data_IF_499987000469
#
_entry.id   IF_499987000469
#
_cell.length_a   1.000
_cell.length_b   1.000
_cell.length_c   1.000
_cell.angle_alpha   90.00
_cell.angle_beta   90.00
_cell.angle_gamma   90.00
#
_symmetry.space_group_name_H-M   'P 1'
#
loop_
_entity.id
_entity.type
_entity.pdbx_description
1 polymer ?
#
# COMPACT_ATOMS: atom_id res chain seq x y z
N UNK A 1 -17.20 -14.61 -11.79
CA UNK A 1 -18.16 -13.92 -10.60
C UNK A 1 -17.10 -13.97 -9.70
N UNK A 2 -16.43 -12.89 -9.37
CA UNK A 2 -15.55 -12.72 -8.23
C UNK A 2 -15.52 -10.98 -7.94
N UNK A 3 -17.03 -10.08 -8.34
CA UNK A 3 -17.05 -9.06 -8.15
C UNK A 3 -17.15 -8.07 -6.63
N UNK A 4 -18.12 -9.35 -5.64
CA UNK A 4 -17.97 -8.88 -4.13
C UNK A 4 -16.61 -7.97 -3.27
N UNK A 5 -16.79 -6.79 -3.22
CA UNK A 5 -15.60 -6.15 -2.60
C UNK A 5 -16.69 -5.12 -1.30
N UNK A 6 -16.30 -6.05 -0.46
CA UNK A 6 -16.86 -5.41 1.14
C UNK A 6 -16.01 -4.32 1.69
N UNK A 7 -16.10 -3.59 2.83
CA UNK A 7 -15.45 -2.13 3.57
C UNK A 7 -15.15 -3.78 4.48
N UNK A 8 -13.57 -3.35 5.24
CA UNK A 8 -13.18 -4.40 6.49
C UNK A 8 -13.48 -3.40 7.47
N UNK A 9 -13.81 -3.59 8.80
CA UNK A 9 -14.11 -3.40 9.66
C UNK A 9 -13.00 -3.95 10.72
N UNK A 10 -13.11 -3.75 11.93
CA UNK A 10 -12.03 -3.97 13.31
C UNK A 10 -12.31 -5.25 13.28
N UNK A 11 -13.66 -6.15 13.02
CA UNK A 11 -13.29 -7.33 13.12
C UNK A 11 -12.65 -8.22 12.09
N UNK A 12 -12.53 -7.94 10.96
CA UNK A 12 -12.04 -8.42 10.01
C UNK A 12 -10.16 -8.29 9.88
N UNK A 13 -9.84 -7.11 10.59
CA UNK A 13 -8.67 -7.07 11.53
C UNK A 13 -7.66 -8.22 11.17
N UNK A 14 -7.52 -8.91 11.79
CA UNK A 14 -6.83 -10.08 11.78
C UNK A 14 -7.11 -11.25 10.69
N UNK A 15 -8.44 -11.20 10.00
CA UNK A 15 -8.02 -11.95 8.63
C UNK A 15 -7.36 -11.35 7.61
N UNK A 16 -7.58 -9.79 7.80
CA UNK A 16 -7.14 -8.75 6.60
C UNK A 16 -5.19 -8.76 6.96
N UNK A 17 -4.78 -9.02 8.16
CA UNK A 17 -3.50 -8.81 7.99
C UNK A 17 -2.63 -10.49 7.31
N UNK A 18 -3.65 -11.59 8.09
CA UNK A 18 -2.64 -12.61 7.82
C UNK A 18 -2.82 -12.94 6.41
N UNK A 19 -3.96 -11.83 5.40
CA UNK A 19 -4.15 -12.21 4.11
C UNK A 19 -2.62 -11.18 3.73
N UNK A 20 -2.64 -9.94 3.51
CA UNK A 20 -2.19 -9.33 3.10
C UNK A 20 -0.42 -9.56 3.52
N UNK A 21 -0.05 -10.44 4.79
CA UNK A 21 1.43 -11.28 5.21
C UNK A 21 1.48 -12.38 4.62
N UNK A 22 0.15 -12.89 4.06
CA UNK A 22 0.59 -14.10 2.67
C UNK A 22 0.88 -13.18 1.27
N UNK A 23 0.64 -12.66 1.13
CA UNK A 23 0.50 -12.18 -0.69
C UNK A 23 1.55 -11.42 -0.59
N UNK A 24 2.22 -10.60 0.35
CA UNK A 24 3.28 -9.92 0.55
C UNK A 24 4.75 -10.93 0.93
N UNK A 25 4.48 -11.75 1.34
CA UNK A 25 5.47 -12.82 1.80
C UNK A 25 7.22 -13.08 1.02
N UNK A 26 6.40 -12.63 -0.52
CA UNK A 26 7.50 -13.13 -1.92
C UNK A 26 7.83 -11.39 -2.25
N UNK A 27 7.41 -10.78 -1.84
CA UNK A 27 7.35 -9.27 -2.40
C UNK A 27 8.82 -8.29 -2.03
N UNK A 28 9.53 -8.10 -3.18
CA UNK A 28 10.67 -7.55 -2.76
C UNK A 28 11.00 -6.67 -1.90
N UNK A 29 9.81 -5.77 -1.77
CA UNK A 29 10.25 -4.69 -0.69
C UNK A 29 9.91 -5.00 0.55
N UNK A 30 9.18 -6.24 0.68
CA UNK A 30 8.47 -6.63 2.09
C UNK A 30 10.30 -7.48 2.54
N UNK A 31 11.29 -8.90 1.29
CA UNK A 31 11.88 -9.27 1.51
C UNK A 31 13.57 -8.09 1.53
N UNK A 32 13.51 -7.39 1.31
CA UNK A 32 14.25 -5.92 1.49
C UNK A 32 14.28 -5.46 2.89
N UNK A 33 12.60 -4.98 3.18
CA UNK A 33 12.43 -4.42 4.71
C UNK A 33 13.19 -5.79 5.50
N UNK A 34 12.66 -7.50 5.59
CA UNK A 34 12.68 -7.83 6.08
C UNK A 34 13.91 -9.36 5.77
N UNK A 35 15.01 -9.03 5.78
CA UNK A 35 15.95 -10.22 4.82
C UNK A 35 15.86 -11.70 5.48
N UNK A 36 15.36 -11.68 6.81
CA UNK A 36 15.55 -13.28 7.46
C UNK A 36 14.11 -13.75 7.11
N UNK A 37 13.88 -14.77 7.09
CA UNK A 37 12.39 -15.49 7.16
C UNK A 37 11.73 -15.50 8.29
N UNK A 38 12.99 -15.58 9.88
CA UNK A 38 12.17 -15.23 10.95
C UNK A 38 11.82 -13.93 11.11
N UNK A 39 12.90 -13.30 10.58
CA UNK A 39 12.53 -11.27 10.61
C UNK A 39 11.08 -11.31 9.99
N UNK A 40 10.74 -11.87 8.68
CA UNK A 40 8.96 -11.74 7.91
C UNK A 40 8.25 -12.43 8.94
N UNK A 41 8.13 -13.46 9.49
CA UNK A 41 7.53 -14.12 10.26
C UNK A 41 6.95 -13.73 11.43
N UNK A 42 8.12 -13.01 12.07
CA UNK A 42 7.87 -12.10 13.56
C UNK A 42 7.10 -11.25 13.33
N UNK A 43 7.65 -9.88 12.41
CA UNK A 43 7.69 -8.47 12.02
C UNK A 43 6.88 -8.29 11.04
N UNK A 44 5.95 -8.90 10.09
CA UNK A 44 5.32 -9.04 8.95
C UNK A 44 3.80 -8.69 9.07
N UNK A 45 3.22 -9.84 10.50
CA UNK A 45 1.83 -9.06 10.68
C UNK A 45 1.74 -7.63 11.34
N UNK A 46 2.84 -6.96 12.26
CA UNK A 46 2.93 -6.09 12.92
C UNK A 46 2.92 -4.73 12.30
N UNK A 47 3.66 -5.34 11.16
CA UNK A 47 3.53 -4.12 9.65
C UNK A 47 2.46 -3.75 9.08
N UNK A 48 1.77 -4.99 8.56
CA UNK A 48 0.22 -4.98 7.86
C UNK A 48 -0.91 -4.03 9.00
N UNK A 49 -0.24 -5.02 10.64
CA UNK A 49 -1.39 -4.24 11.47
C UNK A 49 -1.37 -2.58 11.68
N UNK A 50 0.03 -1.83 11.68
CA UNK A 50 0.01 -0.41 11.69
C UNK A 50 -0.29 0.29 10.54
N UNK A 51 -0.33 -0.27 9.59
CA UNK A 51 -1.45 0.30 8.47
C UNK A 51 -2.48 0.02 8.04
N UNK A 52 -3.08 -0.95 8.63
CA UNK A 52 -4.46 -1.12 8.77
C UNK A 52 -5.42 -0.30 9.78
N UNK A 53 -4.22 -0.29 10.89
CA UNK A 53 -5.14 0.62 12.35
C UNK A 53 -4.03 1.95 12.28
N UNK A 54 -4.05 2.35 11.10
CA UNK A 54 -3.73 4.12 10.98
C UNK A 54 -5.08 5.25 10.75
N UNK A 55 -5.46 5.93 11.74
CA UNK A 55 -6.74 6.54 11.60
C UNK A 55 -7.28 7.08 10.65
N UNK A 56 -6.24 7.35 9.78
CA UNK A 56 -6.63 7.31 7.93
C UNK A 56 -7.15 6.62 7.06
N UNK A 57 -7.11 5.19 7.77
CA UNK A 57 -7.26 4.13 6.71
C UNK A 57 -8.82 3.71 6.20
N UNK A 58 -9.05 3.09 5.22
CA UNK A 58 -9.90 2.06 5.12
C UNK A 58 -9.28 1.14 4.10
N UNK A 59 -9.89 0.02 4.83
CA UNK A 59 -9.49 -1.68 4.19
C UNK A 59 -11.12 -1.98 3.51
N UNK A 60 -10.48 -2.58 2.00
CA UNK A 60 -11.71 -3.60 1.27
C UNK A 60 -10.93 -4.84 1.32
N UNK A 61 -11.90 -5.65 1.04
CA UNK A 61 -11.73 -6.92 1.05
C UNK A 61 -12.44 -7.37 -0.54
N UNK A 62 -12.05 -8.30 -0.88
CA UNK A 62 -12.01 -8.38 -2.79
C UNK A 62 -12.31 -10.32 -2.85
N UNK A 63 -13.04 -10.39 -3.62
CA UNK A 63 -12.46 -12.02 -4.32
C UNK A 63 -13.14 -13.14 -3.33
N UNK A 64 -14.09 -12.89 -2.45
CA UNK A 64 -14.40 -13.62 -1.31
C UNK A 64 -13.30 -13.69 -0.06
N UNK A 65 -12.64 -12.98 -0.52
CA UNK A 65 -11.96 -12.53 1.35
C UNK A 65 -10.64 -12.86 0.93
N UNK A 66 -10.19 -13.17 -0.58
CA UNK A 66 -8.52 -13.88 -1.12
C UNK A 66 -7.84 -12.69 -1.18
N UNK A 67 -8.82 -10.85 -1.27
CA UNK A 67 -7.96 -10.00 -1.72
C UNK A 67 -8.04 -9.16 -0.88
N UNK A 68 -6.68 -8.15 -0.06
CA UNK A 68 -7.13 -6.92 0.31
C UNK A 68 -6.01 -5.50 -0.40
N UNK A 69 -6.87 -4.56 -0.13
CA UNK A 69 -6.52 -2.93 0.16
C UNK A 69 -6.91 -2.15 0.88
N UNK A 70 -5.72 -1.38 1.38
CA UNK A 70 -5.82 -0.01 2.41
C UNK A 70 -5.34 1.27 1.55
N UNK A 71 -5.96 2.01 1.81
CA UNK A 71 -5.94 3.20 1.46
C UNK A 71 -6.02 4.22 2.24
N UNK A 72 -5.82 5.47 2.42
CA UNK A 72 -5.63 6.51 3.36
C UNK A 72 -6.19 7.82 2.82
N UNK A 73 -6.68 8.54 3.52
CA UNK A 73 -7.00 9.60 2.32
C UNK A 73 -6.38 10.56 3.45
N UNK A 74 -5.73 11.44 2.81
CA UNK A 74 -5.07 12.63 3.11
C UNK A 74 -5.35 14.06 2.25
N UNK A 75 -5.48 14.89 3.50
CA UNK A 75 -5.71 16.19 3.25
C UNK A 75 -4.57 16.87 2.68
N UNK A 76 -4.69 18.48 2.15
CA UNK A 76 -3.23 18.93 1.74
C UNK A 76 -2.26 19.51 3.16
N UNK A 77 -0.90 19.16 2.72
CA UNK A 77 -0.28 19.04 3.70
C UNK A 77 -0.22 18.33 4.70
N UNK A 78 -1.08 17.08 4.77
CA UNK A 78 -0.55 15.78 5.85
C UNK A 78 0.51 14.73 4.83
N UNK A 79 0.72 14.23 5.72
CA UNK A 79 2.02 13.21 5.60
C UNK A 79 1.43 11.84 6.04
N UNK A 80 1.41 10.63 5.22
CA UNK A 80 1.01 9.48 6.34
C UNK A 80 2.44 8.96 6.74
N UNK A 81 3.70 9.42 6.39
CA UNK A 81 4.59 8.91 7.33
C UNK A 81 4.86 9.88 8.85
N UNK A 82 5.22 9.24 9.79
CA UNK A 82 5.53 9.70 10.75
C UNK A 82 6.54 11.04 10.57
N UNK A 83 6.51 11.72 11.43
CA UNK A 83 7.35 12.90 11.42
C UNK A 83 8.75 12.44 12.36
N UNK A 84 9.69 12.60 12.16
CA UNK A 84 11.50 12.56 12.09
C UNK A 84 11.30 12.61 13.88
N UNK A 85 10.55 13.48 14.60
CA UNK A 85 11.21 13.39 15.79
C UNK A 85 9.98 13.36 16.53
N UNK A 86 8.89 12.62 15.98
CA UNK A 86 7.82 12.12 16.54
C UNK A 86 8.26 10.69 17.28
N UNK A 87 8.63 10.30 18.54
CA UNK A 87 9.05 9.08 19.07
C UNK A 87 7.99 7.95 18.10
N UNK A 88 8.35 6.82 17.46
CA UNK A 88 7.91 5.91 16.76
C UNK A 88 7.39 5.34 17.31
N UNK A 89 5.53 5.64 17.26
CA UNK A 89 5.44 5.19 18.19
C UNK A 89 4.63 3.76 18.16
N UNK A 90 4.77 3.07 18.95
CA UNK A 90 4.55 1.77 19.50
C UNK A 90 4.89 0.64 18.79
N UNK A 91 5.20 0.25 16.98
CA UNK A 91 5.29 -0.46 16.50
C UNK A 91 6.61 -1.40 17.28
N UNK A 92 6.53 -2.61 17.79
CA UNK A 92 7.43 -3.17 18.37
C UNK A 92 7.84 -4.05 16.90
N UNK A 93 8.12 -2.94 15.77
CA UNK A 93 8.99 -3.58 14.62
C UNK A 93 10.27 -3.09 15.14
N UNK A 94 11.61 -3.67 14.95
CA UNK A 94 12.88 -3.41 14.71
C UNK A 94 12.95 -1.96 14.33
N UNK A 95 13.19 -0.85 14.35
CA UNK A 95 13.85 0.30 14.06
C UNK A 95 15.03 0.36 13.04
N UNK A 96 14.72 -0.80 11.99
CA UNK A 96 15.85 -1.19 11.18
C UNK A 96 16.19 0.02 10.29
N UNK A 97 17.51 0.22 10.24
CA UNK A 97 17.58 1.21 9.14
C UNK A 97 16.95 1.27 7.69
N UNK A 98 16.46 0.10 7.08
CA UNK A 98 15.58 -0.04 6.15
C UNK A 98 14.22 0.74 6.16
N UNK A 99 13.70 0.37 7.44
CA UNK A 99 12.30 0.96 7.52
C UNK A 99 12.29 2.30 7.59
N UNK A 100 13.17 2.88 8.55
CA UNK A 100 13.97 4.74 8.84
C UNK A 100 13.91 5.35 7.30
N UNK A 101 14.31 4.54 6.56
CA UNK A 101 15.29 4.92 5.25
C UNK A 101 13.89 5.01 4.03
N UNK A 102 13.36 4.01 4.15
CA UNK A 102 11.79 3.57 3.68
C UNK A 102 11.20 5.01 3.83
N UNK A 103 10.93 5.26 4.66
CA UNK A 103 10.06 6.29 5.46
C UNK A 103 10.30 7.39 4.15
N UNK A 104 11.67 8.22 5.24
CA UNK A 104 12.37 9.12 4.39
C UNK A 104 11.99 9.49 3.20
N UNK A 105 12.45 8.51 2.20
CA UNK A 105 12.62 8.24 0.81
C UNK A 105 11.19 8.59 0.29
N UNK A 106 10.43 7.48 0.91
CA UNK A 106 8.91 7.99 0.37
C UNK A 106 8.10 9.36 0.71
N UNK A 107 8.62 9.99 1.81
CA UNK A 107 7.86 10.99 2.51
C UNK A 107 8.37 12.29 1.98
N UNK A 108 9.58 12.50 1.45
CA UNK A 108 10.62 13.23 0.53
C UNK A 108 9.95 13.23 -0.78
N UNK A 109 9.34 12.23 -1.72
CA UNK A 109 8.77 12.24 -2.48
C UNK A 109 7.11 12.10 -2.69
N UNK A 110 6.45 12.22 -1.40
CA UNK A 110 5.26 12.04 -1.21
C UNK A 110 4.26 13.30 -1.76
N UNK A 111 3.69 13.26 -2.18
CA UNK A 111 2.55 14.26 -3.13
C UNK A 111 1.94 15.16 -1.51
N UNK A 112 2.30 16.50 -1.45
CA UNK A 112 1.87 17.02 -0.49
C UNK A 112 0.73 18.02 -0.82
N UNK A 113 0.65 18.75 -1.95
CA UNK A 113 0.09 19.94 -2.20
C UNK A 113 -1.35 19.83 -2.48
N UNK A 114 -1.79 18.72 -2.31
CA UNK A 114 -3.37 17.91 -3.04
C UNK A 114 -3.99 16.97 -2.44
N UNK A 115 -5.35 17.41 -2.12
CA UNK A 115 -6.24 16.02 -0.96
C UNK A 115 -5.74 15.16 -2.08
N UNK A 116 -5.72 13.58 -1.32
CA UNK A 116 -5.93 12.95 -2.63
C UNK A 116 -5.90 11.50 -1.46
N UNK A 117 -6.49 10.07 -2.81
CA UNK A 117 -6.38 9.02 -1.76
C UNK A 117 -4.63 8.24 -1.93
N UNK A 118 -3.96 7.82 -1.06
CA UNK A 118 -2.85 6.83 -0.62
C UNK A 118 -2.86 5.32 -0.76
N UNK A 119 -3.03 5.05 -2.14
CA UNK A 119 -2.83 3.33 -2.17
C UNK A 119 -1.71 2.82 -0.95
N UNK A 120 -1.80 2.80 0.43
CA UNK A 120 -0.92 2.49 0.71
C UNK A 120 -0.10 0.73 0.53
N UNK A 121 -1.14 -0.42 0.68
CA UNK A 121 -1.08 -1.83 0.06
C UNK A 121 -2.09 -2.04 -0.58
N UNK A 122 -1.85 -2.89 -1.73
CA UNK A 122 -2.80 -3.96 -2.32
C UNK A 122 -2.09 -5.44 -2.42
N UNK A 123 -3.20 -6.47 -2.11
CA UNK A 123 -2.57 -7.91 -1.77
C UNK A 123 -3.69 -9.00 -2.20
N UNK A 124 -3.35 -9.49 -2.93
CA UNK A 124 -3.88 -10.76 -3.78
C UNK A 124 -3.10 -11.80 -2.90
N UNK A 125 -3.97 -13.05 -2.80
CA UNK A 125 -3.29 -14.17 -2.05
C UNK A 125 -2.70 -14.73 -2.97
N UNK A 126 -1.60 -15.61 -2.95
CA UNK A 126 -1.01 -15.99 -4.10
C UNK A 126 -1.48 -17.49 -4.80
N UNK A 127 -2.52 -17.80 -4.45
CA UNK A 127 -3.57 -19.05 -4.89
C UNK A 127 -4.66 -18.53 -5.99
N UNK A 128 -4.84 -16.87 -5.80
CA UNK A 128 -5.81 -16.21 -6.63
C UNK A 128 -5.67 -15.38 -7.65
N UNK A 129 -3.68 -15.17 -7.60
CA UNK A 129 -3.38 -14.51 -8.08
C UNK A 129 -3.48 -14.66 -9.77
N UNK A 130 -3.81 -13.47 -10.70
CA UNK A 130 -3.83 -13.22 -12.00
C UNK A 130 -5.17 -13.81 -12.51
N UNK A 131 -6.37 -13.87 -11.37
CA UNK A 131 -7.63 -14.00 -11.98
C UNK A 131 -8.79 -12.46 -11.59
N UNK A 132 -7.80 -11.74 -11.69
CA UNK A 132 -8.22 -10.28 -11.99
C UNK A 132 -8.64 -9.35 -10.53
N UNK A 133 -8.61 -10.31 -9.72
CA UNK A 133 -9.25 -9.51 -8.24
C UNK A 133 -8.37 -8.30 -7.56
N UNK A 134 -7.32 -8.06 -7.71
CA UNK A 134 -6.58 -6.74 -7.53
C UNK A 134 -6.98 -5.60 -8.50
N UNK A 135 -7.07 -6.08 -10.02
CA UNK A 135 -7.83 -5.04 -10.82
C UNK A 135 -9.53 -4.62 -10.69
N UNK A 136 -10.36 -5.71 -9.82
CA UNK A 136 -11.67 -5.32 -9.17
C UNK A 136 -11.27 -4.38 -8.05
N UNK A 137 -10.47 -4.63 -6.92
CA UNK A 137 -10.35 -4.25 -5.86
C UNK A 137 -9.45 -2.48 -6.56
N UNK A 138 -9.08 -1.98 -7.62
CA UNK A 138 -8.13 -1.45 -7.69
C UNK A 138 -9.41 -0.09 -8.62
N UNK A 139 -10.49 -1.12 -9.48
CA UNK A 139 -11.30 -0.24 -9.85
C UNK A 139 -12.58 0.17 -9.00
N UNK A 140 -12.59 -0.39 -7.51
CA UNK A 140 -13.23 -0.06 -6.37
C UNK A 140 -12.99 0.95 -5.98
N UNK A 141 -11.64 1.43 -5.44
CA UNK A 141 -11.33 2.14 -4.86
C UNK A 141 -10.81 3.72 -5.79
N UNK A 142 -10.29 3.27 -6.92
CA UNK A 142 -10.35 4.00 -7.77
C UNK A 142 -11.65 4.72 -8.09
N UNK A 143 -13.19 3.80 -8.54
CA UNK A 143 -14.28 5.21 -8.74
C UNK A 143 -14.89 6.05 -7.51
N UNK A 144 -14.10 5.45 -5.94
CA UNK A 144 -14.18 6.48 -4.84
C UNK A 144 -13.64 7.16 -4.50
N UNK A 145 -12.36 7.36 -5.39
CA UNK A 145 -11.37 8.35 -5.79
C UNK A 145 -12.24 9.62 -6.70
N UNK A 146 -12.65 9.11 -7.56
CA UNK A 146 -13.41 9.28 -8.38
C UNK A 146 -14.27 10.75 -8.24
N UNK A 147 -15.56 9.92 -7.35
CA UNK A 147 -16.49 10.42 -6.84
C UNK A 147 -16.07 11.12 -6.09
N UNK A 148 -14.85 11.69 -5.36
CA UNK A 148 -14.59 12.96 -4.35
C UNK A 148 -13.76 13.96 -5.21
N UNK A 149 -13.70 13.45 -6.93
CA UNK A 149 -12.83 14.75 -7.61
C UNK A 149 -11.23 14.73 -7.13
N UNK A 150 -11.02 14.06 -6.26
CA UNK A 150 -9.67 14.07 -5.97
C UNK A 150 -8.31 12.95 -6.71
N UNK A 151 -6.93 13.02 -6.33
CA UNK A 151 -5.80 11.55 -7.13
C UNK A 151 -6.22 11.04 -6.19
N UNK A 152 -5.63 9.78 -6.99
CA UNK A 152 -4.79 8.29 -6.14
C UNK A 152 -3.22 8.73 -6.34
N UNK A 153 -2.43 8.33 -5.59
CA UNK A 153 -1.33 8.18 -5.32
C UNK A 153 -0.59 6.63 -4.41
N UNK A 154 0.25 6.59 -5.46
CA UNK A 154 0.81 4.55 -4.86
C UNK A 154 2.68 5.14 -5.18
N UNK A 155 3.12 3.67 -4.29
CA UNK A 155 4.58 3.54 -5.03
C UNK A 155 4.14 2.14 -5.42
N UNK A 156 4.73 1.97 -6.66
CA UNK A 156 4.80 -0.01 -6.98
C UNK A 156 6.26 -0.38 -6.48
N UNK A 157 6.27 -1.49 -6.15
CA UNK A 157 7.50 -2.20 -5.47
C UNK A 157 7.91 -3.41 -6.63
N UNK A 158 7.54 -3.04 -7.92
CA UNK A 158 8.02 -3.92 -8.81
C UNK A 158 7.29 -3.70 -10.69
N UNK A 159 8.40 -4.00 -11.23
CA UNK A 159 7.81 -3.92 -12.85
C UNK A 159 6.30 -4.11 -13.21
N UNK A 160 6.31 -5.17 -12.65
CA UNK A 160 4.47 -5.95 -12.54
C UNK A 160 3.79 -4.98 -11.93
N UNK A 161 4.04 -4.69 -10.70
CA UNK A 161 2.76 -4.07 -9.86
C UNK A 161 2.96 -2.50 -11.20
N UNK A 162 3.95 -2.18 -11.36
CA UNK A 162 3.72 -0.60 -12.11
C UNK A 162 3.08 -0.93 -13.77
N UNK A 163 3.19 -2.35 -14.26
CA UNK A 163 2.46 -2.36 -15.22
C UNK A 163 1.29 -2.48 -15.31
N UNK A 164 0.79 -3.07 -14.24
CA UNK A 164 -1.09 -3.34 -13.74
C UNK A 164 -1.48 -1.86 -13.23
N UNK A 165 -0.71 -0.87 -12.36
CA UNK A 165 -1.31 0.52 -12.68
C UNK A 165 -0.83 1.58 -13.09
N UNK A 166 0.00 1.20 -14.42
CA UNK A 166 -0.33 1.82 -15.59
C UNK A 166 -1.44 1.59 -16.43
N UNK A 167 -2.24 0.15 -16.60
CA UNK A 167 -3.02 -0.30 -17.29
C UNK A 167 -4.57 0.13 -16.50
N UNK A 168 -4.52 1.03 -14.91
CA UNK A 168 -5.41 1.24 -14.43
C UNK A 168 -5.06 2.96 -14.53
N UNK A 169 -4.54 3.63 -15.41
CA UNK A 169 -4.53 5.15 -15.83
C UNK A 169 -3.60 5.65 -14.94
N UNK A 170 -2.85 4.98 -14.00
CA UNK A 170 -1.74 5.64 -13.32
C UNK A 170 -0.97 5.97 -14.22
N UNK A 171 0.22 6.94 -13.88
CA UNK A 171 1.03 7.63 -14.72
C UNK A 171 2.63 7.58 -13.77
N UNK A 172 3.60 7.61 -14.31
CA UNK A 172 4.65 7.41 -13.29
C UNK A 172 4.80 9.60 -12.84
N UNK A 173 5.34 9.63 -11.65
CA UNK A 173 5.02 10.75 -10.79
C UNK A 173 7.01 11.26 -10.49
N UNK A 174 7.10 11.79 -11.37
CA UNK A 174 8.85 11.92 -11.48
C UNK A 174 9.81 10.45 -11.48
N UNK A 175 10.80 10.83 -10.83
CA UNK A 175 12.11 9.67 -11.28
C UNK A 175 11.73 8.71 -10.10
N UNK A 176 11.99 7.39 -10.34
CA UNK A 176 11.90 6.02 -9.68
C UNK A 176 12.68 6.24 -8.04
N UNK A 177 12.22 5.56 -6.90
CA UNK A 177 13.00 5.59 -6.00
C UNK A 177 13.86 4.76 -5.87
N UNK A 178 15.71 4.92 -6.04
CA UNK A 178 16.42 3.61 -6.07
C UNK A 178 16.16 3.57 -4.48
N UNK A 179 16.29 2.34 -3.97
CA UNK A 179 16.40 2.26 -2.15
C UNK A 179 17.89 1.37 -1.67
N UNK A 180 18.41 1.83 -0.87
CA UNK A 180 19.85 1.38 -0.62
C UNK A 180 19.73 -0.19 -0.14
N UNK A 181 21.26 -0.64 -0.60
CA UNK A 181 21.19 -1.71 -0.08
C UNK A 181 20.64 -3.23 -0.23
N UNK A 182 20.94 -3.20 -2.26
CA UNK A 182 20.07 -3.58 -2.99
C UNK A 182 18.64 -3.68 -2.87
N UNK A 183 17.71 -2.49 -2.28
CA UNK A 183 16.50 -2.22 -2.59
C UNK A 183 16.07 -2.41 -3.73
N UNK A 184 15.18 -2.52 -3.74
CA UNK A 184 13.94 -2.86 -5.26
C UNK A 184 13.88 -1.32 -5.27
N UNK A 185 13.29 -1.08 -6.87
CA UNK A 185 12.95 0.51 -7.10
C UNK A 185 11.69 0.45 -6.91
N UNK A 186 11.40 1.42 -6.47
CA UNK A 186 10.15 1.73 -6.19
C UNK A 186 9.81 3.14 -7.51
N UNK A 187 8.48 2.89 -7.99
CA UNK A 187 7.78 4.03 -8.92
C UNK A 187 6.73 4.52 -7.87
N UNK A 188 6.59 6.11 -7.75
CA UNK A 188 5.62 6.85 -7.53
C UNK A 188 4.95 7.07 -8.86
N UNK A 189 3.93 6.78 -8.64
CA UNK A 189 2.33 6.72 -9.53
C UNK A 189 1.20 7.60 -9.36
N UNK A 190 1.02 8.42 -9.97
CA UNK A 190 -0.01 9.38 -9.51
C UNK A 190 -1.69 8.97 -10.81
N UNK A 191 -2.27 8.81 -10.37
CA UNK A 191 -3.78 8.78 -11.13
C UNK A 191 -4.46 10.23 -10.97
N UNK A 192 -5.10 10.65 -11.93
CA UNK A 192 -6.06 12.06 -11.96
C UNK A 192 -6.90 11.16 -12.12
N UNK A 193 -8.16 12.36 -10.98
CA UNK A 193 -9.37 11.72 -11.14
C UNK A 193 -10.03 11.57 -12.23
N UNK A 194 -10.96 10.73 -12.88
CA UNK A 194 -11.77 10.41 -13.94
C UNK A 194 -12.86 11.63 -13.69
N UNK A 195 -13.32 12.64 -14.36
CA UNK A 195 -14.46 13.50 -14.45
C UNK A 195 -15.07 12.66 -15.52
N UNK A 196 -16.34 12.26 -14.86
CA UNK A 196 -17.99 11.69 -15.81
C UNK A 196 -17.70 12.39 -17.39
#
# INVERSE_FOLDING_TARGET
MYEKTSTAGYQDRADTVRLLTAAFSADPLIRWLFPSESSRQRFLPDYFSAIFDHPKATAYLGGERVAASIWLTLRPGESPFPERDAESADLQLPSSTRLLSLGEELAQRHPTGHAHQYLACLGVSPYAQGTGIGSALLRHGGARTDALGIGTYLEASSARSRALYLRHGFADLGPPIELDHDGPTLWPMWRAPHTP
#
